data_IF_253922017772
#
_entry.id   IF_253922017772
#
_cell.length_a   1.000
_cell.length_b   1.000
_cell.length_c   1.000
_cell.angle_alpha   90.00
_cell.angle_beta   90.00
_cell.angle_gamma   90.00
#
_symmetry.space_group_name_H-M   'P 1'
#
loop_
_entity.id
_entity.type
_entity.pdbx_description
1 polymer ?
#
# COMPACT_ATOMS: atom_id res chain seq x y z
N UNK A 1 -4.76 -41.13 10.54
CA UNK A 1 -4.26 -41.27 8.97
C UNK A 1 -5.13 -40.26 7.75
N UNK A 2 -5.08 -39.19 7.36
CA UNK A 2 -5.52 -39.25 6.22
C UNK A 2 -4.78 -37.87 5.52
N UNK A 3 -4.35 -38.05 4.18
CA UNK A 3 -3.66 -37.07 4.09
C UNK A 3 -3.82 -36.32 3.37
N UNK A 4 -3.93 -34.83 3.15
CA UNK A 4 -4.33 -33.94 2.54
C UNK A 4 -3.32 -33.58 1.55
N UNK A 5 -3.17 -34.41 -0.01
CA UNK A 5 -2.37 -34.08 -0.66
C UNK A 5 -2.90 -32.42 -1.63
N UNK A 6 -1.95 -31.81 -1.26
CA UNK A 6 -1.79 -30.24 -1.57
C UNK A 6 -1.46 -30.60 -3.26
N UNK A 7 -1.95 -30.79 -4.15
CA UNK A 7 -1.92 -30.40 -5.78
C UNK A 7 -2.73 -29.65 -5.78
N UNK A 8 -1.98 -28.76 -6.85
CA UNK A 8 -2.63 -28.03 -7.15
C UNK A 8 -2.66 -28.20 -8.80
N UNK A 9 -3.72 -28.45 -8.95
CA UNK A 9 -4.52 -29.61 -9.90
C UNK A 9 -5.28 -28.40 -10.93
N UNK A 10 -5.21 -28.38 -11.89
CA UNK A 10 -6.03 -27.55 -13.33
C UNK A 10 -7.87 -27.80 -12.71
N UNK A 11 -7.61 -29.40 -12.22
CA UNK A 11 -9.19 -29.54 -11.69
C UNK A 11 -9.81 -28.96 -10.84
N UNK A 12 -9.09 -28.39 -9.30
CA UNK A 12 -9.28 -27.53 -8.44
C UNK A 12 -9.89 -26.45 -8.73
N UNK A 13 -9.33 -26.04 -9.79
CA UNK A 13 -9.77 -24.26 -10.26
C UNK A 13 -10.32 -24.36 -10.97
N UNK A 14 -10.52 -25.08 -12.00
CA UNK A 14 -12.19 -25.71 -12.83
C UNK A 14 -13.26 -25.70 -11.47
N UNK A 15 -13.29 -26.18 -10.74
CA UNK A 15 -14.47 -26.90 -9.52
C UNK A 15 -14.55 -25.47 -8.93
N UNK A 16 -13.87 -24.81 -8.27
CA UNK A 16 -13.81 -23.27 -8.06
C UNK A 16 -14.83 -22.48 -9.02
N UNK A 17 -14.00 -22.31 -9.98
CA UNK A 17 -14.68 -21.59 -11.19
C UNK A 17 -16.29 -21.98 -11.55
N UNK A 18 -16.19 -23.02 -11.35
CA UNK A 18 -18.03 -23.75 -11.28
C UNK A 18 -18.73 -23.33 -10.41
N UNK A 19 -18.07 -23.19 -9.40
CA UNK A 19 -19.28 -23.23 -7.65
C UNK A 19 -19.04 -21.38 -8.23
N UNK A 20 -18.20 -20.45 -8.03
CA UNK A 20 -18.37 -19.34 -8.36
C UNK A 20 -19.51 -18.74 -9.24
N UNK A 21 -19.53 -19.53 -10.60
CA UNK A 21 -20.41 -19.39 -11.91
C UNK A 21 -21.50 -19.95 -11.00
N UNK A 22 -21.99 -20.72 -10.30
CA UNK A 22 -23.21 -21.10 -9.83
C UNK A 22 -23.48 -20.36 -8.53
N UNK A 23 -22.91 -19.99 -7.70
CA UNK A 23 -22.90 -18.70 -6.79
C UNK A 23 -23.55 -17.21 -7.54
N UNK A 24 -22.78 -16.84 -8.42
CA UNK A 24 -23.56 -15.72 -9.12
C UNK A 24 -24.61 -15.96 -9.74
N UNK A 25 -25.15 -17.31 -10.31
CA UNK A 25 -26.60 -17.35 -10.82
C UNK A 25 -27.33 -17.61 -9.32
N UNK A 26 -27.27 -17.63 -8.43
CA UNK A 26 -28.23 -17.73 -7.44
C UNK A 26 -28.35 -16.31 -6.53
N UNK A 27 -26.83 -15.91 -6.22
CA UNK A 27 -26.69 -14.75 -5.44
C UNK A 27 -25.39 -14.12 -6.40
N UNK A 28 -25.49 -13.05 -6.97
CA UNK A 28 -24.43 -12.36 -7.50
C UNK A 28 -23.23 -11.43 -6.49
N UNK A 29 -23.94 -11.08 -5.31
CA UNK A 29 -23.77 -9.75 -4.46
C UNK A 29 -22.81 -10.86 -3.62
N UNK A 30 -23.13 -12.30 -2.88
CA UNK A 30 -22.09 -12.99 -2.66
C UNK A 30 -21.01 -13.38 -3.43
N UNK A 31 -21.18 -13.52 -4.69
CA UNK A 31 -20.00 -14.41 -5.62
C UNK A 31 -19.06 -12.66 -5.59
N UNK A 32 -19.52 -11.52 -5.81
CA UNK A 32 -18.78 -10.66 -5.91
C UNK A 32 -17.75 -10.29 -4.41
N UNK A 33 -18.48 -10.60 -3.40
CA UNK A 33 -18.37 -9.99 -1.83
C UNK A 33 -16.81 -11.50 -1.49
N UNK A 34 -16.95 -12.72 -2.27
CA UNK A 34 -15.84 -13.37 -2.02
C UNK A 34 -14.67 -13.59 -2.90
N UNK A 35 -14.64 -12.82 -4.30
CA UNK A 35 -13.21 -12.26 -5.24
C UNK A 35 -12.97 -11.23 -4.40
N UNK A 36 -13.67 -9.83 -4.09
CA UNK A 36 -13.09 -8.57 -3.93
C UNK A 36 -12.67 -8.93 -1.89
N UNK A 37 -13.15 -10.14 -1.30
CA UNK A 37 -12.64 -10.37 -0.05
C UNK A 37 -11.03 -10.91 -0.07
N UNK A 38 -10.25 -10.38 -0.54
CA UNK A 38 -8.55 -10.21 -0.77
C UNK A 38 -8.39 -10.54 0.91
N UNK A 39 -7.97 -11.82 1.12
CA UNK A 39 -7.35 -12.17 2.48
C UNK A 39 -6.34 -10.97 3.13
N UNK A 40 -6.79 -10.32 4.25
CA UNK A 40 -6.41 -9.66 4.64
C UNK A 40 -4.97 -10.48 5.43
N UNK A 41 -3.74 -10.38 4.44
CA UNK A 41 -2.74 -11.20 5.61
C UNK A 41 -2.43 -10.01 6.55
N UNK A 42 -2.91 -9.04 6.78
CA UNK A 42 -2.41 -8.58 7.98
C UNK A 42 -3.36 -9.04 9.37
N UNK A 43 -3.20 -10.51 9.89
CA UNK A 43 -3.41 -10.87 11.34
C UNK A 43 -3.62 -9.89 12.85
N UNK A 44 -3.18 -8.50 12.62
CA UNK A 44 -3.90 -7.55 13.69
C UNK A 44 -5.42 -7.01 13.49
N UNK A 45 -5.75 -8.26 14.51
CA UNK A 45 -6.98 -7.84 15.47
C UNK A 45 -6.83 -6.54 15.63
N UNK A 46 -8.04 -5.53 14.90
CA UNK A 46 -8.04 -4.03 15.34
C UNK A 46 -9.67 -3.76 14.94
N UNK A 47 -10.67 -3.55 15.61
CA UNK A 47 -11.71 -3.43 15.79
C UNK A 47 -12.68 -3.07 14.36
N UNK A 48 -13.98 -3.12 14.15
CA UNK A 48 -14.32 -2.65 13.11
C UNK A 48 -14.50 -1.35 13.46
N UNK A 49 -13.55 -0.36 12.77
CA UNK A 49 -13.60 0.87 12.66
C UNK A 49 -13.86 1.27 11.05
N UNK A 50 -14.55 2.50 11.08
CA UNK A 50 -15.58 2.78 9.46
C UNK A 50 -14.14 2.77 8.50
N UNK A 51 -14.25 1.48 7.74
CA UNK A 51 -12.47 1.30 6.62
C UNK A 51 -12.06 2.13 5.77
N UNK A 52 -13.74 3.00 5.11
CA UNK A 52 -14.12 4.42 4.65
C UNK A 52 -13.07 5.86 4.27
N UNK A 53 -12.98 5.80 5.94
CA UNK A 53 -12.43 7.41 6.66
C UNK A 53 -10.95 7.07 6.79
N UNK A 54 -10.65 5.75 7.11
CA UNK A 54 -9.05 5.59 7.37
C UNK A 54 -8.55 5.21 5.97
N UNK A 55 -8.53 4.55 4.70
CA UNK A 55 -8.14 4.66 3.59
C UNK A 55 -8.34 6.18 2.78
N UNK A 56 -9.22 6.24 2.93
CA UNK A 56 -9.39 8.09 2.39
C UNK A 56 -7.81 8.78 3.26
N UNK A 57 -7.08 9.07 4.50
CA UNK A 57 -6.56 9.53 5.24
C UNK A 57 -4.85 8.97 4.95
N UNK A 58 -4.94 7.46 4.18
CA UNK A 58 -4.09 6.93 4.06
C UNK A 58 -3.60 7.22 2.81
N UNK A 59 -4.41 7.50 2.06
CA UNK A 59 -4.31 7.69 0.72
C UNK A 59 -4.43 9.19 0.43
N UNK A 60 -4.46 10.34 1.28
CA UNK A 60 -4.48 11.91 1.09
C UNK A 60 -2.39 12.07 1.56
N UNK A 61 -2.53 11.26 2.97
CA UNK A 61 -0.82 10.99 3.57
C UNK A 61 -0.02 10.27 2.23
N UNK A 62 -0.57 9.22 1.31
CA UNK A 62 0.88 8.79 0.28
C UNK A 62 0.53 10.23 -0.73
N UNK A 63 -0.15 10.87 -1.23
CA UNK A 63 -0.37 11.87 -1.97
C UNK A 63 0.93 12.57 -1.04
N UNK A 64 0.64 13.29 0.22
CA UNK A 64 1.66 14.30 0.45
C UNK A 64 3.01 13.88 0.65
N UNK A 65 3.32 12.21 1.32
CA UNK A 65 4.40 11.63 0.49
C UNK A 65 4.79 12.24 -0.87
N UNK A 66 4.66 11.62 -2.10
CA UNK A 66 4.73 11.71 -2.87
C UNK A 66 4.81 13.30 -3.33
N UNK A 67 4.30 14.12 -3.19
CA UNK A 67 4.50 15.30 -3.35
C UNK A 67 5.66 15.76 -3.17
N UNK A 68 6.15 15.80 -1.66
CA UNK A 68 7.32 15.65 -0.53
C UNK A 68 7.92 15.58 -1.77
N UNK A 69 8.28 14.12 -1.66
CA UNK A 69 9.51 13.48 -2.48
C UNK A 69 10.09 13.95 -3.91
N UNK A 70 8.82 14.94 -4.79
CA UNK A 70 8.96 14.87 -5.92
C UNK A 70 9.66 16.35 -5.60
N UNK A 71 9.42 17.39 -4.67
CA UNK A 71 10.01 18.58 -4.42
C UNK A 71 11.40 18.78 -3.86
N UNK A 72 11.42 17.66 -3.19
CA UNK A 72 12.94 17.47 -2.52
C UNK A 72 14.08 17.18 -3.56
N UNK A 73 13.51 15.90 -4.51
CA UNK A 73 14.23 15.59 -5.45
C UNK A 73 14.43 16.49 -6.94
N UNK A 74 13.29 17.71 -6.91
CA UNK A 74 13.57 19.06 -7.66
C UNK A 74 14.51 20.27 -6.75
N UNK A 75 14.68 20.34 -5.79
CA UNK A 75 15.48 21.26 -5.19
C UNK A 75 16.60 20.58 -4.79
N UNK A 76 16.86 19.42 -4.69
CA UNK A 76 18.06 18.35 -5.06
C UNK A 76 18.89 18.61 -7.08
N UNK A 77 17.82 18.36 -8.04
CA UNK A 77 18.38 18.24 -8.98
C UNK A 77 18.54 19.72 -9.51
N UNK A 78 18.38 21.13 -8.74
CA UNK A 78 18.27 22.32 -8.79
C UNK A 78 19.90 23.02 -8.09
N UNK A 79 20.17 21.88 -7.61
CA UNK A 79 21.81 22.04 -6.63
C UNK A 79 21.31 22.99 -5.66
N UNK A 80 19.76 23.35 -4.88
CA UNK A 80 19.57 24.72 -3.88
C UNK A 80 20.07 24.23 -2.21
N UNK A 81 19.42 22.63 -2.31
CA UNK A 81 19.95 21.87 -1.52
C UNK A 81 21.87 21.58 -0.80
N UNK A 82 22.62 21.88 -1.79
CA UNK A 82 23.68 21.77 -1.76
C UNK A 82 24.62 23.38 -1.22
N UNK A 83 23.96 24.35 -2.58
CA UNK A 83 24.55 25.66 -2.24
C UNK A 83 23.77 25.99 -0.86
N UNK A 84 22.75 25.81 -0.48
CA UNK A 84 22.65 26.12 1.12
C UNK A 84 22.70 25.50 2.17
N UNK A 85 23.40 24.17 2.01
CA UNK A 85 24.38 23.77 3.40
C UNK A 85 25.42 24.03 3.02
N UNK A 86 26.19 24.62 1.84
CA UNK A 86 27.40 25.38 1.83
C UNK A 86 27.63 26.89 2.28
N UNK A 87 26.39 27.62 2.64
CA UNK A 87 26.48 28.53 2.74
C UNK A 87 26.02 28.56 4.22
N UNK A 88 25.62 27.44 4.89
CA UNK A 88 25.54 27.44 5.95
C UNK A 88 27.16 26.82 6.50
N UNK A 89 27.40 25.87 6.54
CA UNK A 89 28.92 25.95 6.49
C UNK A 89 29.72 27.25 6.55
N UNK A 90 29.59 28.05 5.60
CA UNK A 90 30.75 29.38 5.50
C UNK A 90 30.04 30.37 6.76
N UNK A 91 28.56 30.30 7.23
CA UNK A 91 28.55 31.08 8.51
C UNK A 91 28.69 30.66 9.28
N UNK A 92 29.27 29.33 9.35
CA UNK A 92 29.52 28.71 11.17
C UNK A 92 30.99 28.89 10.90
N UNK A 93 31.77 28.73 10.29
CA UNK A 93 32.99 29.25 9.84
C UNK A 93 33.03 30.33 9.91
N UNK A 94 32.91 31.15 9.47
CA UNK A 94 32.63 32.45 10.02
C UNK A 94 32.36 33.13 11.89
N UNK A 95 31.19 32.39 12.21
CA UNK A 95 31.25 32.68 13.59
C UNK A 95 32.14 31.81 14.40
N UNK A 96 32.87 31.16 14.28
CA UNK A 96 34.01 30.15 14.69
C UNK A 96 35.27 30.85 14.55
N UNK A 97 35.40 31.57 13.28
CA UNK A 97 36.53 32.21 13.12
C UNK A 97 37.09 33.31 13.60
N UNK A 98 36.17 34.54 14.65
CA UNK A 98 36.62 35.38 15.32
C UNK A 98 37.91 35.28 16.69
#
# INVERSE_FOLDING_TARGET
MTIQTTTTEPIQLAQILSDLNSLRACDPSAALALVSARPNTNTNTTAPTPASTQEDTELERAKDLLKLHYEVKEAHMRGELGRGLQEAREAVRRSMGG
#
